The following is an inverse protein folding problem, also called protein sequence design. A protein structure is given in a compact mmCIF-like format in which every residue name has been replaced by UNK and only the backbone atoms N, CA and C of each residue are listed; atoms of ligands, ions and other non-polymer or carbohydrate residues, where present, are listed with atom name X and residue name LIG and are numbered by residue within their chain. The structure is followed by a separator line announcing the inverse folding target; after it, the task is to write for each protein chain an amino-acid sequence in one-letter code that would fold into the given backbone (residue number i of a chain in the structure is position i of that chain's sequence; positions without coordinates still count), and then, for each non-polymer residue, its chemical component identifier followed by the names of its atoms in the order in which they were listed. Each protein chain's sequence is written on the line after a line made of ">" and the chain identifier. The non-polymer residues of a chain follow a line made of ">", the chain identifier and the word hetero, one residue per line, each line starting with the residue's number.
data_IF_380201786456
#
_entry.id   IF_380201786456
#
_cell.length_a   1.000
_cell.length_b   1.000
_cell.length_c   1.000
_cell.angle_alpha   90.00
_cell.angle_beta   90.00
_cell.angle_gamma   90.00
#
_symmetry.space_group_name_H-M   'P 1'
#
loop_
_entity.id
_entity.type
_entity.pdbx_description
1 polymer ?
#
# COMPACT_ATOMS: atom_id res chain seq x y z
N UNK A 1 10.23 28.12 -6.70
CA UNK A 1 10.12 28.45 -5.32
C UNK A 1 8.71 28.33 -5.00
N UNK A 2 9.12 26.69 -4.76
CA UNK A 2 7.55 25.62 -4.62
C UNK A 2 6.90 25.97 -3.05
N UNK A 3 5.80 26.92 -3.13
CA UNK A 3 5.18 27.34 -1.94
C UNK A 3 5.13 26.57 -0.59
N UNK A 4 5.25 26.11 0.72
CA UNK A 4 5.17 25.97 1.69
C UNK A 4 3.73 25.13 1.58
N UNK A 5 2.90 26.07 1.34
CA UNK A 5 1.48 25.62 1.48
C UNK A 5 1.11 24.24 0.49
N UNK A 6 2.21 24.54 -0.75
CA UNK A 6 1.70 23.21 -2.26
C UNK A 6 2.36 22.03 -1.56
N UNK A 7 3.46 22.28 -0.88
CA UNK A 7 3.87 21.37 -0.25
C UNK A 7 2.96 20.71 0.85
N UNK A 8 2.67 21.06 1.39
CA UNK A 8 1.44 20.04 2.66
C UNK A 8 0.04 20.00 1.82
N UNK A 9 0.14 20.66 0.78
CA UNK A 9 -1.09 19.71 -0.19
C UNK A 9 -0.91 18.48 -0.62
N UNK A 10 0.04 18.32 -1.45
CA UNK A 10 0.82 16.97 -1.75
C UNK A 10 0.98 15.77 -1.00
N UNK A 11 1.48 16.18 0.32
CA UNK A 11 1.89 15.55 1.63
C UNK A 11 0.28 14.97 1.99
N UNK A 12 -0.27 15.13 2.31
CA UNK A 12 -1.50 14.62 2.70
C UNK A 12 -2.84 13.90 1.81
N UNK A 13 -2.29 13.75 0.69
CA UNK A 13 -2.54 13.04 -0.80
C UNK A 13 -2.15 11.52 -0.39
N UNK A 14 -1.61 10.87 -0.17
CA UNK A 14 -1.18 9.78 -0.07
C UNK A 14 -1.81 8.97 1.56
N UNK A 15 -2.74 9.62 2.83
CA UNK A 15 -3.03 9.04 3.90
C UNK A 15 -4.97 9.40 3.02
N UNK A 16 -4.80 9.86 2.00
CA UNK A 16 -6.21 10.68 2.18
C UNK A 16 -6.66 9.74 0.59
N UNK A 17 -5.70 9.30 -0.31
CA UNK A 17 -5.52 8.31 -1.66
C UNK A 17 -6.04 7.29 -0.72
N UNK A 18 -4.92 6.77 0.35
CA UNK A 18 -5.46 5.34 1.53
C UNK A 18 -6.34 4.94 1.89
N UNK A 19 -6.85 6.12 2.68
CA UNK A 19 -8.39 6.52 2.96
C UNK A 19 -9.55 5.82 2.25
N UNK A 20 -9.60 6.80 0.64
CA UNK A 20 -10.75 6.45 0.16
C UNK A 20 -10.73 5.30 -0.28
N UNK A 21 -9.27 4.54 -0.59
CA UNK A 21 -8.92 2.93 -0.98
C UNK A 21 -9.36 2.35 0.09
N UNK A 22 -9.68 2.31 1.18
CA UNK A 22 -10.01 1.68 2.41
C UNK A 22 -11.20 1.48 2.06
N UNK A 23 -12.16 2.78 2.20
CA UNK A 23 -13.63 2.56 1.99
C UNK A 23 -14.20 1.53 1.24
N UNK A 24 -13.07 1.64 -0.45
CA UNK A 24 -13.65 1.19 -1.71
C UNK A 24 -13.59 -0.26 -1.16
N UNK A 25 -12.00 -0.70 -0.30
CA UNK A 25 -12.22 -2.17 0.06
C UNK A 25 -13.55 -2.92 1.37
N UNK A 26 -13.63 -1.78 1.98
CA UNK A 26 -14.90 -2.08 2.54
C UNK A 26 -16.36 -2.37 2.29
N UNK A 27 -16.20 -1.50 1.58
CA UNK A 27 -17.90 -1.69 0.29
C UNK A 27 -17.32 -2.82 -0.32
N UNK A 28 -16.99 -3.05 -0.70
CA UNK A 28 -16.11 -4.61 -1.63
C UNK A 28 -16.42 -5.85 -0.50
N UNK A 29 -16.82 -6.04 1.01
CA UNK A 29 -16.63 -6.39 1.50
C UNK A 29 -15.15 -7.31 2.29
N UNK A 30 -13.99 -6.21 1.43
CA UNK A 30 -12.72 -6.91 2.43
C UNK A 30 -12.68 -7.04 3.91
N UNK A 31 -11.82 -8.27 4.48
CA UNK A 31 -11.46 -7.83 5.79
C UNK A 31 -11.17 -6.82 6.55
N UNK A 32 -11.73 -6.42 7.77
CA UNK A 32 -11.31 -5.34 8.30
C UNK A 32 -10.00 -4.69 8.40
N UNK A 33 -8.85 -5.90 8.64
CA UNK A 33 -7.68 -5.34 9.09
C UNK A 33 -6.93 -4.74 7.82
N UNK A 34 -7.44 -5.32 6.31
CA UNK A 34 -7.01 -4.55 5.15
C UNK A 34 -7.35 -3.29 5.34
N UNK A 35 -8.06 -2.57 5.21
CA UNK A 35 -8.57 -1.29 4.98
C UNK A 35 -7.40 -0.65 6.39
N UNK A 36 -7.29 -0.84 7.60
CA UNK A 36 -7.03 -0.27 8.60
C UNK A 36 -4.96 -0.20 7.74
N UNK A 37 -4.44 -1.42 7.78
CA UNK A 37 -3.50 -1.46 6.93
C UNK A 37 -2.79 -0.60 6.20
N UNK A 38 -3.75 -0.44 5.21
CA UNK A 38 -4.16 0.83 4.33
C UNK A 38 -3.84 2.66 4.66
N UNK A 39 -4.79 2.61 5.19
CA UNK A 39 -4.53 4.02 6.06
C UNK A 39 -3.35 4.09 7.08
N UNK A 40 -3.00 3.07 7.60
CA UNK A 40 -1.70 2.99 8.59
C UNK A 40 -0.49 3.29 7.49
N UNK A 41 -0.47 2.42 6.16
CA UNK A 41 1.01 2.65 5.46
C UNK A 41 0.71 3.83 4.69
N UNK A 42 -0.42 4.36 4.39
CA UNK A 42 -0.66 5.84 3.80
C UNK A 42 0.14 6.89 5.00
N UNK A 43 -0.08 6.88 6.22
CA UNK A 43 0.28 7.76 7.11
C UNK A 43 1.53 7.64 7.42
N UNK A 44 2.52 6.56 7.48
CA UNK A 44 3.59 5.90 7.21
C UNK A 44 4.56 6.64 6.34
N UNK A 45 3.84 6.54 4.76
CA UNK A 45 4.25 7.09 3.78
C UNK A 45 4.67 8.68 3.90
N UNK A 46 3.95 9.23 4.48
CA UNK A 46 3.46 10.70 4.20
C UNK A 46 4.40 11.07 5.45
N UNK A 47 4.77 10.24 6.63
CA UNK A 47 5.50 10.49 7.03
C UNK A 47 7.07 10.67 7.52
N UNK A 48 7.22 9.43 6.56
CA UNK A 48 8.69 9.50 5.56
C UNK A 48 8.96 10.63 4.39
N UNK A 49 7.90 10.84 4.05
CA UNK A 49 8.43 11.75 2.60
C UNK A 49 8.50 13.44 3.63
N UNK A 50 7.12 14.25 4.19
CA UNK A 50 7.89 15.08 5.84
C UNK A 50 9.08 15.26 6.24
N UNK A 51 9.63 13.72 6.58
CA UNK A 51 10.94 13.94 7.10
C UNK A 51 12.15 14.60 6.69
N UNK A 52 11.68 14.67 4.72
CA UNK A 52 12.70 15.01 4.22
C UNK A 52 12.67 16.54 3.73
N UNK A 53 13.89 17.24 3.39
CA UNK A 53 13.67 18.85 3.33
C UNK A 53 13.21 18.66 1.85
N UNK A 54 13.72 17.97 0.95
CA UNK A 54 13.59 17.83 -0.95
C UNK A 54 12.67 16.44 -0.74
N UNK A 55 11.46 16.62 -1.84
CA UNK A 55 11.11 15.51 -2.45
C UNK A 55 11.67 14.70 -3.50
N UNK A 56 12.81 13.84 -2.70
CA UNK A 56 13.36 13.33 -4.16
C UNK A 56 12.92 12.00 -4.71
N UNK A 57 12.82 11.55 -5.69
CA UNK A 57 12.14 10.41 -6.48
C UNK A 57 12.92 8.93 -6.38
N UNK A 58 13.61 8.87 -5.26
CA UNK A 58 14.15 7.85 -4.58
C UNK A 58 13.25 7.76 -3.09
N UNK A 59 13.46 8.83 -3.16
CA UNK A 59 12.73 9.04 -1.35
C UNK A 59 10.62 8.27 -1.87
N UNK A 60 10.84 8.77 -3.05
CA UNK A 60 9.05 8.42 -3.52
C UNK A 60 8.71 6.86 -4.04
N UNK A 61 10.45 6.57 -4.22
CA UNK A 61 10.50 5.05 -4.68
C UNK A 61 10.41 4.36 -3.33
N UNK A 62 10.85 4.49 -2.33
CA UNK A 62 10.80 4.03 -0.74
C UNK A 62 9.93 3.99 -0.32
N UNK A 63 8.83 4.89 -0.24
CA UNK A 63 7.90 4.79 0.73
C UNK A 63 7.05 4.17 -0.60
N UNK A 64 6.59 3.59 -1.60
CA UNK A 64 5.62 3.19 -2.31
C UNK A 64 6.15 1.88 -2.13
N UNK A 65 7.40 1.52 -2.00
CA UNK A 65 7.84 -0.13 -1.69
C UNK A 65 7.94 -0.38 -0.37
N UNK A 66 7.57 0.33 0.18
CA UNK A 66 7.28 0.25 1.84
C UNK A 66 5.88 0.15 2.14
N UNK A 67 4.66 1.34 1.51
CA UNK A 67 3.71 1.26 1.63
C UNK A 67 3.15 -0.53 0.81
N UNK A 68 3.53 -0.58 -0.05
CA UNK A 68 3.11 -2.02 -0.86
C UNK A 68 3.68 -3.20 0.26
N UNK A 69 4.65 -3.03 1.31
CA UNK A 69 5.08 -4.37 1.70
C UNK A 69 4.10 -4.53 2.66
N UNK A 70 3.63 -2.88 3.23
CA UNK A 70 2.64 -3.39 4.50
C UNK A 70 1.34 -3.22 3.74
N UNK A 71 1.14 -3.16 3.01
CA UNK A 71 -0.31 -3.69 2.20
C UNK A 71 -0.42 -5.44 2.33
N UNK A 72 0.62 -5.98 1.49
CA UNK A 72 0.76 -7.20 1.64
C UNK A 72 0.86 -8.78 2.95
N UNK A 73 1.36 -7.34 4.09
CA UNK A 73 1.56 -7.87 5.41
C UNK A 73 0.09 -7.69 5.68
N UNK A 74 -0.37 -7.00 5.42
CA UNK A 74 -1.97 -6.85 5.90
C UNK A 74 -3.42 -7.50 5.08
N UNK A 75 -2.94 -7.41 4.42
CA UNK A 75 -3.45 -8.93 3.46
C UNK A 75 -3.28 -10.31 4.24
N UNK A 76 -1.94 -10.77 4.12
CA UNK A 76 -1.76 -11.73 4.40
C UNK A 76 -1.68 -12.12 6.66
N UNK A 77 -1.43 -11.02 7.41
CA UNK A 77 -1.54 -11.41 8.70
C UNK A 77 -2.74 -11.93 9.55
N UNK A 78 -3.69 -11.03 8.77
CA UNK A 78 -5.26 -12.03 9.09
C UNK A 78 -5.41 -13.91 9.20
N UNK A 79 -4.98 -13.70 7.76
CA UNK A 79 -5.36 -15.35 7.66
C UNK A 79 -4.60 -16.50 8.83
N UNK A 80 -3.22 -15.37 9.31
CA UNK A 80 -2.49 -16.76 9.64
C UNK A 80 -2.83 -16.49 11.64
N UNK A 81 -2.57 -14.92 12.12
CA UNK A 81 -2.76 -14.46 13.43
C UNK A 81 -4.45 -13.97 13.82
N UNK A 82 -5.05 -13.72 12.68
CA UNK A 82 -6.47 -13.89 13.58
C UNK A 82 -7.41 -14.40 12.86
N UNK A 83 -6.93 -15.87 12.66
CA UNK A 83 -7.64 -17.18 12.02
C UNK A 83 -9.28 -16.82 12.07
N UNK A 84 -9.92 -16.85 13.21
CA UNK A 84 -10.95 -17.48 13.85
C UNK A 84 -12.14 -16.12 13.07
N UNK A 85 -11.45 -14.79 13.63
CA UNK A 85 -11.92 -13.74 12.38
C UNK A 85 -11.96 -12.97 11.46
N UNK A 86 -10.70 -13.85 10.67
CA UNK A 86 -10.81 -13.91 9.32
C UNK A 86 -11.84 -15.27 8.58
N UNK A 87 -11.95 -16.23 9.14
CA UNK A 87 -12.71 -17.40 8.79
C UNK A 87 -14.23 -17.60 9.18
N UNK A 88 -14.31 -16.22 10.14
CA UNK A 88 -15.92 -16.18 10.45
C UNK A 88 -16.21 -15.05 9.55
N UNK A 89 -15.28 -14.17 9.23
CA UNK A 89 -15.73 -12.86 7.98
C UNK A 89 -16.17 -13.94 6.58
N UNK A 90 -15.28 -14.70 6.26
CA UNK A 90 -15.18 -15.37 4.90
C UNK A 90 -16.95 -16.21 4.62
N UNK A 91 -17.13 -17.03 6.23
CA UNK A 91 -18.38 -17.52 5.95
C UNK A 91 -19.71 -16.51 6.18
N UNK A 92 -19.39 -15.51 7.04
CA UNK A 92 -20.65 -14.31 6.63
C UNK A 92 -20.56 -14.08 5.15
N UNK A 93 -19.55 -14.09 4.26
CA UNK A 93 -19.83 -13.63 2.99
C UNK A 93 -19.52 -14.56 2.35
N UNK A 94 -20.16 -16.13 2.53
CA UNK A 94 -20.60 -17.23 1.62
C UNK A 94 -19.50 -17.31 0.90
N UNK A 95 -18.38 -17.30 1.00
CA UNK A 95 -17.66 -18.20 1.03
C UNK A 95 -17.15 -19.61 0.96
N UNK A 96 -16.92 -20.19 -0.07
CA UNK A 96 -16.69 -21.98 -0.10
C UNK A 96 -15.90 -22.27 0.94
N UNK A 97 -16.01 -23.26 1.84
CA UNK A 97 -14.89 -23.47 3.51
C UNK A 97 -13.92 -24.09 2.66
N UNK A 98 -13.86 -25.26 1.26
CA UNK A 98 -12.79 -25.46 0.83
C UNK A 98 -12.02 -24.64 0.40
N UNK A 99 -12.14 -23.31 -0.19
CA UNK A 99 -11.32 -21.79 -0.36
C UNK A 99 -10.85 -21.45 0.87
N UNK A 100 -11.66 -21.36 2.02
CA UNK A 100 -10.75 -21.13 3.18
C UNK A 100 -9.65 -22.10 3.40
N UNK A 101 -10.14 -23.15 3.96
CA UNK A 101 -8.98 -24.41 4.21
C UNK A 101 -8.07 -24.79 3.22
N UNK A 102 -8.06 -24.13 2.04
CA UNK A 102 -6.68 -24.02 1.09
C UNK A 102 -5.99 -22.46 1.15
N UNK A 103 -6.37 -21.64 1.78
CA UNK A 103 -5.75 -20.44 1.88
C UNK A 103 -5.23 -20.70 3.68
N UNK A 104 -6.00 -21.34 4.27
CA UNK A 104 -4.98 -21.45 5.47
C UNK A 104 -3.82 -22.03 5.44
N UNK A 105 -4.11 -23.54 4.18
CA UNK A 105 -3.18 -24.63 4.28
C UNK A 105 -1.44 -23.89 3.77
N UNK A 106 -2.31 -22.92 2.76
CA UNK A 106 -1.01 -22.70 2.23
C UNK A 106 -0.36 -21.40 2.69
N UNK A 107 -1.12 -20.48 3.68
CA UNK A 107 -0.78 -19.34 4.54
C UNK A 107 0.04 -20.05 5.27
N UNK A 108 1.92 -19.97 5.70
CA UNK A 108 2.08 -20.39 6.96
C UNK A 108 3.63 -19.21 7.00
N UNK A 109 3.97 -19.23 7.94
CA UNK A 109 5.21 -18.32 8.55
C UNK A 109 5.94 -17.96 7.55
N UNK A 110 6.37 -18.70 6.91
CA UNK A 110 7.77 -18.78 5.88
C UNK A 110 7.31 -17.97 4.69
N UNK A 111 5.66 -18.02 4.13
CA UNK A 111 5.05 -17.51 3.13
C UNK A 111 4.83 -16.29 3.18
N UNK A 112 4.25 -16.04 4.45
CA UNK A 112 4.01 -14.82 4.60
C UNK A 112 5.29 -13.79 4.42
N UNK A 113 6.32 -14.06 4.97
CA UNK A 113 7.77 -13.37 4.80
C UNK A 113 8.05 -13.27 3.43
N UNK A 114 8.08 -14.16 2.54
CA UNK A 114 8.00 -14.32 0.85
C UNK A 114 6.56 -13.60 0.47
N UNK A 115 5.79 -13.44 0.65
CA UNK A 115 4.77 -12.54 0.29
C UNK A 115 5.48 -10.70 0.77
N UNK A 116 4.90 -10.56 1.56
CA UNK A 116 5.95 -9.12 1.75
C UNK A 116 7.40 -8.85 1.44
N UNK A 117 8.00 -9.79 1.38
CA UNK A 117 9.30 -9.59 0.28
C UNK A 117 9.17 -9.43 -1.10
N UNK A 118 7.99 -9.67 -1.36
CA UNK A 118 7.37 -10.43 -2.93
C UNK A 118 6.40 -8.75 -3.04
N UNK A 119 6.20 -7.94 -2.22
CA UNK A 119 5.20 -7.03 -1.98
C UNK A 119 6.20 -5.39 -2.44
N UNK A 120 7.61 -5.99 -1.44
CA UNK A 120 8.37 -4.70 -1.25
C UNK A 120 8.98 -4.91 -2.52
N UNK A 121 9.46 -6.14 -3.28
CA UNK A 121 10.13 -6.09 -4.31
C UNK A 121 9.02 -5.45 -5.80
N UNK A 122 7.71 -5.53 -5.87
CA UNK A 122 6.93 -5.23 -6.76
C UNK A 122 6.80 -3.83 -6.86
N UNK A 123 6.77 -3.20 -5.38
CA UNK A 123 6.26 -1.85 -5.14
C UNK A 123 7.82 -0.92 -5.17
N UNK A 124 9.04 -1.62 -5.60
CA UNK A 124 10.16 -0.83 -6.30
C UNK A 124 10.19 -0.84 -7.68
N UNK A 125 10.00 -2.47 -8.24
CA UNK A 125 9.49 -1.88 -9.32
C UNK A 125 8.25 -1.25 -10.15
N UNK A 126 7.04 -1.33 -9.65
CA UNK A 126 6.20 -0.68 -9.98
C UNK A 126 6.19 1.03 -9.76
N UNK A 127 7.08 1.12 -9.09
CA UNK A 127 7.62 3.01 -8.78
C UNK A 127 8.78 3.04 -9.96
N UNK A 128 9.55 2.09 -9.86
CA UNK A 128 10.39 2.66 -11.59
C UNK A 128 9.66 3.12 -12.63
N UNK A 129 9.04 1.60 -12.90
CA UNK A 129 7.99 1.60 -14.49
C UNK A 129 7.23 3.03 -14.38
N UNK A 130 6.40 2.86 -12.94
CA UNK A 130 5.42 4.57 -13.08
C UNK A 130 5.80 5.65 -13.05
N UNK A 131 7.06 5.83 -12.34
CA UNK A 131 7.72 7.12 -12.73
C UNK A 131 8.74 7.25 -14.12
N UNK A 132 9.25 6.14 -15.12
CA UNK A 132 9.65 6.22 -16.17
C UNK A 132 8.09 6.60 -17.09
N UNK A 133 7.21 6.18 -16.90
CA UNK A 133 5.53 6.45 -17.81
C UNK A 133 5.07 7.68 -17.45
N UNK A 134 5.51 8.33 -16.34
CA UNK A 134 4.94 10.07 -16.29
C UNK A 134 6.38 10.80 -15.72
N UNK A 135 7.11 10.66 -16.32
CA UNK A 135 8.49 11.66 -16.40
C UNK A 135 7.92 12.47 -18.04
N UNK A 136 7.78 11.47 -18.51
CA UNK A 136 7.49 12.08 -19.96
C UNK A 136 6.09 13.16 -20.10
N UNK A 137 5.51 13.04 -19.08
CA UNK A 137 3.98 13.86 -19.04
C UNK A 137 4.35 14.97 -17.53
N UNK A 138 5.13 14.89 -16.93
CA UNK A 138 5.30 15.17 -15.42
C UNK A 138 6.85 16.86 -16.24
N UNK A 139 6.93 16.35 -17.41
CA UNK A 139 8.21 17.36 -18.02
C UNK A 139 7.21 18.19 -18.81
N UNK A 140 6.22 17.57 -19.70
CA UNK A 140 5.41 18.56 -20.55
C UNK A 140 4.61 19.31 -19.74
N UNK A 141 4.13 18.97 -18.63
CA UNK A 141 3.21 19.86 -17.80
C UNK A 141 3.84 21.16 -17.26
N UNK A 142 5.57 21.13 -17.16
CA UNK A 142 6.57 21.60 -16.82
C UNK A 142 6.62 21.25 -14.79
N UNK A 143 6.53 20.40 -14.48
CA UNK A 143 6.64 20.14 -12.68
C UNK A 143 7.78 19.51 -12.67
N UNK A 144 8.38 19.07 -13.32
CA UNK A 144 9.79 18.75 -13.18
C UNK A 144 10.52 19.13 -13.66
N UNK A 145 11.84 19.87 -13.48
CA UNK A 145 12.81 20.13 -14.15
C UNK A 145 13.91 19.10 -14.23
N UNK A 146 14.46 19.42 -15.17
CA UNK A 146 15.71 18.29 -15.64
C UNK A 146 16.71 19.04 -15.54
N UNK A 147 17.75 18.17 -14.41
CA UNK A 147 18.86 18.38 -13.79
C UNK A 147 19.50 17.14 -14.14
#
# INVERSE_FOLDING_TARGET
>A
LCDRRQRQMCIRDSTICSAIQAILFLLVGAFWFIPIGLVIGGVICDFLVMGRKEITMKSMTVAYALFSAIFAFSAICPIKFLQSAFVGAMEKNNIAQEYIDGMLNITSVPMLVVIVAAGLVGGLIGAVIGQKALKKHFIKAGLVSVK
#
